data_IF_859059281814
#
_entry.id   IF_859059281814
#
_cell.length_a   1.000
_cell.length_b   1.000
_cell.length_c   1.000
_cell.angle_alpha   90.00
_cell.angle_beta   90.00
_cell.angle_gamma   90.00
#
_symmetry.space_group_name_H-M   'P 1'
#
loop_
_entity.id
_entity.type
_entity.pdbx_description
1 polymer ?
#
# COMPACT_ATOMS: atom_id res chain seq x y z
N UNK A 1 -11.89 41.91 37.28
CA UNK A 1 -11.75 40.06 37.00
C UNK A 1 -11.61 39.79 35.99
N UNK A 2 -11.26 39.40 34.80
CA UNK A 2 -11.11 38.87 33.37
C UNK A 2 -11.08 37.32 33.65
N UNK A 3 -12.32 36.55 33.69
CA UNK A 3 -11.93 34.80 33.59
C UNK A 3 -11.72 34.87 31.82
N UNK A 4 -10.40 34.21 31.25
CA UNK A 4 -10.18 33.88 29.93
C UNK A 4 -10.23 32.32 29.60
N UNK A 5 -11.31 31.91 30.24
CA UNK A 5 -11.24 30.34 29.65
C UNK A 5 -10.78 29.97 28.47
N UNK A 6 -9.43 29.60 28.50
CA UNK A 6 -8.62 29.05 28.02
C UNK A 6 -9.28 28.22 26.89
N UNK A 7 -9.37 28.28 25.47
CA UNK A 7 -10.04 26.66 24.91
C UNK A 7 -9.12 25.53 24.47
N UNK A 8 -9.51 24.65 25.38
CA UNK A 8 -8.56 23.36 25.03
C UNK A 8 -8.80 23.10 23.50
N UNK A 9 -7.22 22.95 23.18
CA UNK A 9 -6.92 22.51 21.59
C UNK A 9 -7.47 21.32 21.28
N UNK A 10 -8.75 21.38 20.19
CA UNK A 10 -9.45 19.74 20.25
C UNK A 10 -8.52 19.22 19.62
N UNK A 11 -8.65 17.61 20.14
CA UNK A 11 -7.83 16.88 19.77
C UNK A 11 -7.70 17.06 18.00
N UNK A 12 -7.08 16.55 17.80
CA UNK A 12 -6.55 16.38 15.97
C UNK A 12 -7.23 15.05 15.84
N UNK A 13 -8.49 15.79 14.46
CA UNK A 13 -9.02 14.79 14.15
C UNK A 13 -8.39 13.59 13.47
N UNK A 14 -8.78 12.57 13.39
CA UNK A 14 -8.07 11.34 13.34
C UNK A 14 -8.20 10.96 11.70
N UNK A 15 -6.85 11.47 11.26
CA UNK A 15 -6.66 11.18 10.02
C UNK A 15 -7.13 9.64 9.42
N UNK A 16 -7.42 9.90 7.81
CA UNK A 16 -7.56 8.67 7.11
C UNK A 16 -6.23 8.21 5.78
N UNK A 17 -5.40 6.99 6.25
CA UNK A 17 -4.64 6.74 5.27
C UNK A 17 -4.65 6.47 4.26
N UNK A 18 -4.41 6.86 3.26
CA UNK A 18 -4.83 6.69 1.72
C UNK A 18 -3.59 6.01 0.99
N UNK A 19 -4.05 4.44 1.31
CA UNK A 19 -2.54 3.71 1.37
C UNK A 19 -1.43 3.68 -0.14
N UNK A 20 -2.63 3.94 -1.53
CA UNK A 20 -1.39 3.99 -2.95
C UNK A 20 -0.79 5.53 -3.27
N UNK A 21 -1.61 6.58 -2.77
CA UNK A 21 -1.59 7.90 -2.94
C UNK A 21 -0.42 8.47 -1.87
N UNK A 22 -0.88 7.95 -0.62
CA UNK A 22 0.20 8.43 0.75
C UNK A 22 -0.42 9.47 1.45
N UNK A 23 -1.30 9.74 1.11
CA UNK A 23 -2.08 10.84 1.68
C UNK A 23 -2.96 10.48 3.34
N UNK A 24 -2.51 11.60 3.57
CA UNK A 24 -3.66 11.10 4.99
C UNK A 24 -4.28 12.02 5.13
N UNK A 25 -6.44 12.25 5.02
CA UNK A 25 -6.79 13.25 4.88
C UNK A 25 -7.95 12.91 6.09
N UNK A 26 -8.96 13.79 6.25
CA UNK A 26 -10.32 13.56 7.22
C UNK A 26 -10.91 12.49 7.09
N UNK A 27 -11.30 12.62 5.16
CA UNK A 27 -12.04 10.92 5.06
C UNK A 27 -11.42 10.85 3.61
N UNK A 28 -12.12 9.33 3.14
CA UNK A 28 -11.63 9.05 1.63
C UNK A 28 -12.45 9.67 0.79
N UNK A 29 -12.03 10.68 -0.63
CA UNK A 29 -13.02 10.75 -1.49
C UNK A 29 -12.78 9.72 -2.79
N UNK A 30 -13.84 9.81 -3.58
CA UNK A 30 -13.59 9.10 -4.40
C UNK A 30 -14.40 9.85 -5.61
N UNK A 31 -13.59 9.12 -7.07
CA UNK A 31 -14.03 9.51 -8.77
C UNK A 31 -14.83 9.02 -9.41
N UNK A 32 -15.53 9.40 -10.20
CA UNK A 32 -16.61 8.58 -10.91
C UNK A 32 -16.27 9.41 -12.43
N UNK A 33 -16.19 8.67 -13.69
CA UNK A 33 -16.09 9.48 -14.89
C UNK A 33 -17.71 9.74 -15.48
N UNK A 34 -17.65 11.19 -15.77
CA UNK A 34 -18.65 11.08 -16.39
C UNK A 34 -18.95 10.73 -17.89
N UNK A 35 -19.47 9.87 -18.10
CA UNK A 35 -19.97 9.30 -19.58
C UNK A 35 -20.23 10.25 -21.06
N UNK A 36 -20.73 11.98 -20.22
CA UNK A 36 -21.17 12.98 -21.47
C UNK A 36 -21.42 14.09 -20.26
N UNK A 37 -21.26 15.15 -20.13
CA UNK A 37 -22.10 16.12 -19.37
C UNK A 37 -22.11 17.22 -20.68
N UNK A 38 -23.54 17.81 -20.92
CA UNK A 38 -23.50 18.95 -21.84
C UNK A 38 -22.91 20.13 -20.99
N UNK A 39 -22.47 20.05 -20.05
CA UNK A 39 -22.09 21.34 -19.35
C UNK A 39 -20.43 21.59 -19.13
N UNK A 40 -19.80 19.85 -19.82
CA UNK A 40 -18.51 20.32 -20.16
C UNK A 40 -17.98 20.91 -21.40
N UNK A 41 -19.03 22.20 -21.74
CA UNK A 41 -18.87 22.56 -23.27
C UNK A 41 -17.55 22.98 -23.72
N UNK A 42 -16.40 23.46 -22.80
CA UNK A 42 -15.58 23.21 -22.90
C UNK A 42 -14.00 22.79 -21.94
N UNK A 43 -14.57 21.70 -21.38
CA UNK A 43 -13.25 21.12 -20.86
C UNK A 43 -13.32 19.65 -21.20
N UNK A 44 -11.62 19.19 -21.41
CA UNK A 44 -11.41 18.07 -22.09
C UNK A 44 -11.43 16.67 -21.73
N UNK A 45 -11.45 17.06 -20.02
CA UNK A 45 -12.33 16.26 -19.10
C UNK A 45 -13.00 16.92 -17.94
N UNK A 46 -13.78 15.81 -17.20
CA UNK A 46 -14.77 16.31 -16.31
C UNK A 46 -15.55 15.19 -15.08
N UNK A 47 -14.56 14.66 -14.12
CA UNK A 47 -14.86 13.48 -13.13
C UNK A 47 -16.03 14.23 -11.93
N UNK A 48 -16.97 13.67 -11.64
CA UNK A 48 -17.70 13.42 -10.23
C UNK A 48 -16.53 13.17 -9.28
N UNK A 49 -16.55 14.09 -8.03
CA UNK A 49 -15.96 13.58 -6.84
C UNK A 49 -17.20 13.34 -5.69
N UNK A 50 -16.78 12.32 -5.03
CA UNK A 50 -17.64 12.08 -3.84
C UNK A 50 -16.94 11.57 -2.64
N UNK A 51 -17.43 12.79 -1.53
CA UNK A 51 -17.53 11.80 -0.32
C UNK A 51 -18.33 11.40 0.61
N UNK A 52 -17.89 10.35 1.18
CA UNK A 52 -18.67 9.06 1.43
C UNK A 52 -20.01 9.15 2.43
N UNK A 53 -19.95 10.61 3.06
CA UNK A 53 -20.93 10.60 3.97
C UNK A 53 -22.25 11.90 3.01
N UNK A 54 -21.64 12.63 2.23
CA UNK A 54 -22.34 13.52 1.29
C UNK A 54 -22.80 13.10 -0.08
N UNK A 55 -22.26 12.10 -0.41
CA UNK A 55 -22.42 11.38 -1.98
C UNK A 55 -21.73 12.45 -2.80
N UNK A 56 -22.09 12.90 -4.10
CA UNK A 56 -21.25 14.09 -4.63
C UNK A 56 -21.30 15.05 -4.60
N UNK A 57 -20.07 15.61 -4.60
CA UNK A 57 -20.22 16.73 -4.01
C UNK A 57 -19.43 18.16 -4.70
N UNK A 58 -19.31 17.47 -6.09
CA UNK A 58 -18.81 18.37 -7.03
C UNK A 58 -18.32 18.14 -8.33
N UNK A 59 -17.41 18.74 -9.31
CA UNK A 59 -16.61 17.92 -10.18
C UNK A 59 -15.55 18.59 -10.26
N UNK A 60 -14.46 17.93 -10.71
CA UNK A 60 -13.05 18.12 -11.26
C UNK A 60 -13.52 18.72 -12.34
N UNK A 61 -12.88 19.73 -13.04
CA UNK A 61 -12.94 20.49 -14.25
C UNK A 61 -11.36 21.00 -14.60
N UNK A 62 -10.91 19.99 -15.90
CA UNK A 62 -9.59 20.81 -16.53
C UNK A 62 -10.02 21.69 -18.31
N UNK A 63 -9.43 23.01 -17.82
CA UNK A 63 -9.53 24.25 -18.94
C UNK A 63 -8.75 23.30 -19.75
N UNK A 64 -9.64 23.10 -21.14
CA UNK A 64 -8.85 22.58 -21.83
C UNK A 64 -7.52 23.39 -22.36
N UNK A 65 -6.23 23.21 -22.96
CA UNK A 65 -5.01 24.02 -23.07
C UNK A 65 -4.00 23.72 -21.71
N UNK A 66 -3.92 22.94 -20.81
CA UNK A 66 -2.91 23.06 -19.99
C UNK A 66 -3.78 23.73 -18.55
N UNK A 67 -4.70 24.00 -18.47
CA UNK A 67 -5.08 24.51 -17.34
C UNK A 67 -4.62 23.86 -15.97
N UNK A 68 -4.76 24.17 -14.37
CA UNK A 68 -4.96 23.50 -13.38
C UNK A 68 -6.40 23.31 -13.27
N UNK A 69 -6.33 21.57 -12.66
CA UNK A 69 -7.66 20.70 -12.41
C UNK A 69 -8.10 21.64 -11.20
N UNK A 70 -9.55 22.13 -12.16
CA UNK A 70 -10.23 22.75 -10.31
C UNK A 70 -11.46 22.60 -10.12
N UNK A 71 -12.12 22.06 -8.63
CA UNK A 71 -13.13 22.06 -7.80
C UNK A 71 -14.46 22.76 -8.24
N UNK A 72 -15.28 22.86 -8.78
CA UNK A 72 -16.39 23.09 -9.15
C UNK A 72 -17.54 22.40 -7.75
N UNK A 73 -18.37 22.64 -7.05
CA UNK A 73 -19.42 22.32 -6.26
C UNK A 73 -20.77 21.91 -6.94
N UNK A 74 -21.34 20.87 -6.78
CA UNK A 74 -22.55 20.50 -7.27
C UNK A 74 -23.75 21.62 -6.60
N UNK A 75 -23.47 21.41 -4.99
CA UNK A 75 -24.24 22.53 -4.60
C UNK A 75 -23.31 22.99 -3.59
N UNK A 76 -23.51 24.54 -3.50
CA UNK A 76 -22.82 25.61 -2.13
C UNK A 76 -23.16 25.69 -1.44
N UNK A 77 -24.48 24.91 -1.02
CA UNK A 77 -25.26 25.20 0.00
C UNK A 77 -24.42 23.44 1.18
N UNK A 78 -24.27 22.78 0.71
CA UNK A 78 -23.73 21.51 1.40
C UNK A 78 -22.06 21.11 0.81
N UNK A 79 -21.45 21.70 0.13
CA UNK A 79 -20.25 21.24 -0.08
C UNK A 79 -19.61 22.57 -0.88
N UNK A 80 -18.87 23.80 -0.40
CA UNK A 80 -18.58 25.04 -1.09
C UNK A 80 -17.26 24.51 -1.05
N UNK A 81 -16.57 25.57 -2.19
CA UNK A 81 -15.14 26.28 -2.71
C UNK A 81 -14.18 26.46 -1.25
N UNK A 82 -14.99 26.87 -0.37
CA UNK A 82 -14.20 27.06 1.06
C UNK A 82 -14.31 26.13 1.74
N UNK A 83 -15.12 24.71 1.85
CA UNK A 83 -15.31 24.04 2.39
C UNK A 83 -14.25 22.86 1.73
N UNK A 84 -14.08 23.08 0.35
CA UNK A 84 -13.22 22.03 -0.01
C UNK A 84 -11.54 22.47 0.21
N UNK A 85 -11.60 23.62 0.46
CA UNK A 85 -10.18 24.48 0.28
C UNK A 85 -9.62 23.91 2.10
N UNK A 86 -10.87 24.38 3.14
CA UNK A 86 -10.63 23.64 4.80
C UNK A 86 -10.10 22.47 4.49
N UNK A 87 -10.61 21.57 3.70
CA UNK A 87 -10.22 20.30 3.56
C UNK A 87 -9.01 19.81 3.06
N UNK A 88 -8.58 20.23 2.06
CA UNK A 88 -7.33 20.55 1.90
C UNK A 88 -6.10 20.90 2.85
N UNK A 89 -5.86 21.76 3.69
CA UNK A 89 -5.44 22.19 4.47
C UNK A 89 -5.29 21.26 5.77
N UNK A 90 -6.41 20.47 5.85
CA UNK A 90 -5.93 19.44 6.15
C UNK A 90 -5.49 17.68 6.18
N UNK A 91 -5.43 18.12 5.25
CA UNK A 91 -4.56 16.84 4.29
C UNK A 91 -2.96 16.95 4.57
N UNK A 92 -2.44 15.76 4.63
CA UNK A 92 -1.11 15.73 4.43
C UNK A 92 -0.96 14.56 3.37
N UNK A 93 0.09 14.83 2.69
CA UNK A 93 0.72 14.28 1.70
C UNK A 93 2.58 13.74 2.21
N UNK A 94 2.21 12.66 2.48
CA UNK A 94 3.94 12.00 3.19
C UNK A 94 4.49 13.03 4.01
N UNK A 95 3.17 13.14 5.43
CA UNK A 95 3.37 13.59 6.44
C UNK A 95 3.51 15.20 6.16
N UNK A 96 2.86 15.78 5.41
CA UNK A 96 3.44 17.16 4.81
C UNK A 96 2.32 17.82 4.33
N UNK A 97 2.11 19.26 4.82
CA UNK A 97 0.91 19.86 4.36
C UNK A 97 0.77 20.03 2.80
N UNK A 98 -0.34 19.31 2.17
CA UNK A 98 -0.50 18.87 0.74
C UNK A 98 -0.98 20.26 0.16
N UNK A 99 -1.20 21.61 0.80
CA UNK A 99 -1.19 22.99 0.67
C UNK A 99 -1.65 23.44 -1.08
N UNK A 100 -2.01 22.62 -1.93
CA UNK A 100 -2.83 22.86 -3.00
C UNK A 100 -3.81 21.79 -3.48
N UNK A 101 -5.22 22.57 -3.94
CA UNK A 101 -6.28 21.68 -4.36
C UNK A 101 -6.05 20.32 -6.11
N UNK A 102 -5.45 20.82 -6.26
CA UNK A 102 -5.08 20.38 -7.80
C UNK A 102 -3.91 18.96 -6.85
N UNK A 103 -3.46 18.83 -6.18
CA UNK A 103 -2.56 17.81 -5.65
C UNK A 103 -3.31 16.57 -5.07
N UNK A 104 -4.94 17.08 -4.19
CA UNK A 104 -5.87 16.78 -4.02
C UNK A 104 -6.26 15.66 -4.69
N UNK A 105 -6.49 16.26 -5.75
CA UNK A 105 -7.63 16.10 -7.03
C UNK A 105 -6.86 15.02 -7.85
N UNK A 106 -5.08 14.80 -8.21
CA UNK A 106 -4.54 13.82 -8.87
C UNK A 106 -4.39 12.80 -7.91
N UNK A 107 -4.40 13.16 -6.42
CA UNK A 107 -4.46 11.99 -5.47
C UNK A 107 -5.67 11.19 -5.33
N UNK A 108 -6.53 11.87 -5.35
CA UNK A 108 -7.91 10.83 -5.82
C UNK A 108 -7.57 10.30 -6.60
N UNK A 109 -7.13 10.37 -8.07
CA UNK A 109 -7.51 10.01 -9.29
C UNK A 109 -6.57 8.39 -9.40
N UNK A 110 -4.97 9.01 -8.63
CA UNK A 110 -4.29 7.92 -8.45
C UNK A 110 -4.61 6.95 -7.47
N UNK A 111 -5.49 7.10 -6.30
CA UNK A 111 -6.16 6.38 -4.81
C UNK A 111 -6.30 5.15 -6.06
N UNK A 112 -7.44 5.89 -6.67
CA UNK A 112 -8.82 4.86 -7.11
C UNK A 112 -8.32 4.07 -8.02
N UNK A 113 -7.62 4.83 -8.81
CA UNK A 113 -7.14 3.62 -10.22
C UNK A 113 -6.17 3.11 -9.70
N UNK A 114 -5.01 2.84 -8.75
CA UNK A 114 -4.26 1.86 -7.88
C UNK A 114 -5.07 0.89 -7.41
N UNK A 115 -6.02 1.48 -6.75
CA UNK A 115 -6.62 0.39 -6.21
C UNK A 115 -7.67 -0.61 -7.12
N UNK A 116 -8.06 -0.52 -8.02
CA UNK A 116 -8.35 -1.09 -8.89
C UNK A 116 -7.42 -2.13 -9.61
N UNK A 117 -5.74 -1.61 -9.84
CA UNK A 117 -5.20 -2.03 -10.08
C UNK A 117 -4.34 -3.49 -8.83
N UNK A 118 -4.86 -2.96 -7.90
CA UNK A 118 -4.61 -4.22 -6.70
C UNK A 118 -6.00 -4.77 -6.79
N UNK A 119 -6.66 -4.65 -7.02
CA UNK A 119 -7.79 -5.66 -6.80
C UNK A 119 -7.66 -6.63 -8.62
N UNK A 120 -7.19 -6.14 -9.71
CA UNK A 120 -6.29 -7.04 -10.50
C UNK A 120 -5.34 -7.95 -9.97
N UNK A 121 -4.48 -7.27 -9.34
CA UNK A 121 -3.13 -8.13 -8.91
C UNK A 121 -3.59 -9.27 -8.00
N UNK A 122 -4.36 -9.15 -7.07
CA UNK A 122 -5.09 -10.17 -6.53
C UNK A 122 -5.68 -11.02 -6.98
N UNK A 123 -6.39 -11.05 -8.02
CA UNK A 123 -7.24 -11.82 -9.26
C UNK A 123 -6.34 -13.32 -9.62
N UNK A 124 -5.17 -11.93 -10.17
CA UNK A 124 -4.00 -12.45 -11.30
C UNK A 124 -3.18 -12.75 -10.46
N UNK A 125 -2.67 -12.83 -9.22
CA UNK A 125 -1.67 -13.47 -8.44
C UNK A 125 -0.69 -12.79 -8.22
N UNK A 126 -0.28 -12.11 -9.22
CA UNK A 126 0.53 -10.72 -9.40
C UNK A 126 1.78 -9.75 -8.41
N UNK A 127 2.80 -9.08 -8.51
CA UNK A 127 2.81 -8.06 -7.50
C UNK A 127 3.50 -6.48 -7.77
N UNK A 128 2.87 -5.96 -7.40
CA UNK A 128 3.04 -4.81 -7.84
C UNK A 128 4.07 -4.02 -7.53
N UNK A 129 4.89 -3.03 -8.13
CA UNK A 129 5.78 -2.34 -8.14
C UNK A 129 5.78 -0.85 -8.13
N UNK A 130 6.60 -0.29 -8.19
CA UNK A 130 6.74 1.08 -8.43
C UNK A 130 8.16 2.01 -7.54
N UNK A 131 8.60 2.95 -8.36
CA UNK A 131 9.63 3.59 -7.99
C UNK A 131 9.42 4.87 -7.22
N UNK A 132 9.69 4.96 -5.76
CA UNK A 132 9.69 5.97 -5.07
C UNK A 132 11.00 6.79 -4.59
N UNK A 133 10.64 8.19 -4.78
CA UNK A 133 12.26 8.86 -4.27
C UNK A 133 11.21 9.79 -3.30
N UNK A 134 12.49 9.40 -2.05
CA UNK A 134 11.84 10.75 -0.90
C UNK A 134 12.91 11.80 -1.07
N UNK A 135 12.19 13.10 -0.62
CA UNK A 135 13.21 14.30 -1.00
C UNK A 135 13.65 14.90 0.94
N UNK A 136 14.60 15.40 0.84
CA UNK A 136 15.32 15.59 2.31
C UNK A 136 14.30 16.48 3.22
N UNK A 137 13.47 17.34 2.67
CA UNK A 137 12.23 17.89 2.97
C UNK A 137 11.03 17.67 3.31
N UNK A 138 11.29 16.31 3.03
CA UNK A 138 9.58 15.51 2.86
C UNK A 138 8.82 15.47 1.60
N UNK A 139 7.84 14.72 1.62
CA UNK A 139 7.19 14.33 0.11
C UNK A 139 7.96 13.02 -0.70
N UNK A 140 7.16 12.91 -1.70
CA UNK A 140 7.97 11.65 -2.31
C UNK A 140 7.47 11.82 -3.92
N UNK A 141 8.24 11.81 -4.67
CA UNK A 141 7.56 11.41 -6.47
C UNK A 141 7.25 9.62 -6.34
N UNK A 142 6.29 10.07 -6.85
CA UNK A 142 6.08 8.04 -7.02
C UNK A 142 6.01 7.74 -8.64
N UNK A 143 6.63 6.93 -9.03
CA UNK A 143 6.85 6.40 -10.26
C UNK A 143 5.24 5.41 -10.45
N UNK A 144 5.40 5.60 -12.18
CA UNK A 144 4.43 4.42 -12.31
C UNK A 144 4.39 2.72 -11.86
N UNK A 145 3.10 2.87 -11.45
CA UNK A 145 3.09 0.90 -10.87
C UNK A 145 3.24 0.14 -11.98
N UNK A 146 4.26 -0.68 -11.85
CA UNK A 146 4.21 -1.99 -12.67
C UNK A 146 3.84 -3.20 -12.30
N UNK A 147 2.90 -4.07 -13.05
CA UNK A 147 2.99 -5.10 -12.44
C UNK A 147 3.90 -6.38 -12.91
N UNK A 148 4.36 -7.33 -12.05
CA UNK A 148 4.99 -8.17 -12.36
C UNK A 148 4.16 -9.65 -12.22
N UNK A 149 4.41 -10.76 -13.33
CA UNK A 149 4.24 -11.45 -14.09
C UNK A 149 4.07 -12.91 -12.85
N UNK A 150 4.22 -12.59 -11.37
CA UNK A 150 4.35 -13.13 -10.46
C UNK A 150 4.48 -12.86 -8.68
N UNK A 151 3.39 -12.97 -7.71
CA UNK A 151 3.83 -12.76 -6.31
C UNK A 151 5.78 -13.06 -6.09
N UNK A 152 6.12 -11.83 -5.64
CA UNK A 152 7.65 -11.95 -5.70
C UNK A 152 8.12 -12.05 -4.10
N UNK A 153 7.81 -13.48 -3.82
CA UNK A 153 7.66 -13.75 -2.27
C UNK A 153 9.17 -13.59 -1.58
N UNK A 154 9.99 -14.37 -2.34
CA UNK A 154 11.11 -14.85 -1.77
C UNK A 154 12.27 -13.56 -2.43
N UNK A 155 13.12 -13.43 -1.44
CA UNK A 155 14.27 -12.08 -1.03
C UNK A 155 14.79 -12.53 -2.79
N UNK A 156 15.01 -13.61 -3.07
CA UNK A 156 15.74 -13.68 -4.06
C UNK A 156 15.22 -13.57 -5.80
N UNK A 157 14.03 -13.32 -5.15
CA UNK A 157 13.19 -13.25 -6.55
C UNK A 157 13.24 -11.53 -6.86
N UNK A 158 12.68 -10.98 -5.47
CA UNK A 158 13.08 -9.70 -5.79
C UNK A 158 13.55 -9.10 -6.13
N UNK A 159 15.08 -9.53 -5.51
CA UNK A 159 16.25 -9.27 -5.94
C UNK A 159 16.84 -9.20 -7.41
N UNK A 160 16.26 -10.55 -8.14
CA UNK A 160 16.46 -10.88 -9.46
C UNK A 160 15.37 -9.87 -10.06
N UNK A 161 14.40 -9.43 -9.43
CA UNK A 161 13.00 -8.31 -10.56
C UNK A 161 13.75 -6.92 -10.12
N UNK A 162 14.31 -6.36 -9.12
CA UNK A 162 14.85 -5.12 -9.34
C UNK A 162 16.14 -5.04 -10.36
N UNK A 163 17.14 -6.27 -10.52
CA UNK A 163 17.97 -5.99 -11.49
C UNK A 163 16.95 -5.60 -13.14
N UNK A 164 16.19 -6.70 -13.37
CA UNK A 164 15.51 -6.97 -14.36
C UNK A 164 14.66 -5.25 -14.42
N UNK A 165 14.21 -4.67 -13.79
CA UNK A 165 13.63 -3.45 -13.68
C UNK A 165 14.73 -1.81 -14.02
N UNK A 166 16.03 -2.49 -13.21
CA UNK A 166 16.58 -1.25 -13.74
C UNK A 166 17.58 -1.14 -14.58
N UNK A 167 17.61 -2.57 -15.38
CA UNK A 167 17.53 -2.67 -17.02
C UNK A 167 16.67 -2.11 -18.20
N UNK A 168 15.04 -2.41 -17.60
CA UNK A 168 14.67 -2.41 -18.42
C UNK A 168 14.13 -0.79 -19.18
N UNK A 169 14.57 -0.43 -20.04
CA UNK A 169 14.24 0.57 -20.86
C UNK A 169 12.69 1.34 -20.33
N UNK A 170 11.73 0.46 -19.96
CA UNK A 170 9.96 1.00 -19.83
C UNK A 170 9.65 1.34 -18.53
N UNK A 171 11.15 0.45 -17.91
CA UNK A 171 10.39 0.59 -16.21
C UNK A 171 11.94 0.69 -15.50
N UNK A 172 12.38 1.03 -15.80
CA UNK A 172 13.79 1.85 -15.35
C UNK A 172 13.72 3.13 -14.18
N UNK A 173 14.48 2.93 -13.63
CA UNK A 173 13.79 4.47 -12.43
C UNK A 173 13.88 5.87 -13.13
N UNK A 174 12.98 6.70 -12.96
CA UNK A 174 12.68 7.80 -14.08
C UNK A 174 13.88 8.44 -12.95
N UNK A 175 13.78 8.36 -11.73
CA UNK A 175 14.01 9.62 -10.57
C UNK A 175 15.10 8.91 -9.75
N UNK A 176 15.98 7.95 -9.93
CA UNK A 176 16.70 7.42 -9.36
C UNK A 176 16.28 6.96 -8.05
N UNK A 177 15.23 6.82 -7.45
CA UNK A 177 14.58 6.39 -6.25
C UNK A 177 14.75 5.29 -6.22
N UNK A 178 13.77 4.47 -5.11
CA UNK A 178 14.33 3.50 -4.31
C UNK A 178 12.79 2.29 -5.26
N UNK A 179 12.81 0.96 -5.30
CA UNK A 179 12.17 0.07 -5.56
C UNK A 179 10.83 -0.11 -4.46
N UNK A 180 9.73 0.08 -4.43
CA UNK A 180 8.89 0.00 -3.62
C UNK A 180 7.76 -1.17 -4.35
N UNK A 181 7.43 -2.10 -3.35
CA UNK A 181 6.44 -3.57 -3.57
C UNK A 181 5.30 -3.13 -2.81
N UNK A 182 3.95 -3.28 -3.47
CA UNK A 182 3.14 -3.48 -2.80
C UNK A 182 2.70 -4.34 -1.82
N UNK A 183 2.80 -4.80 -0.74
CA UNK A 183 2.74 -5.61 -0.12
C UNK A 183 1.38 -6.19 0.52
N UNK A 184 0.32 -6.14 -0.04
CA UNK A 184 -1.10 -5.98 -0.18
C UNK A 184 -2.28 -4.78 1.03
N UNK A 185 -0.85 -4.11 1.58
CA UNK A 185 -2.12 -2.99 2.16
C UNK A 185 -1.41 -1.69 1.87
N UNK A 186 -0.09 -1.65 1.82
CA UNK A 186 1.14 -0.69 1.72
C UNK A 186 1.70 -0.54 1.25
N UNK A 187 2.85 0.32 0.55
CA UNK A 187 3.81 0.39 -0.05
C UNK A 187 4.94 0.18 0.93
N UNK A 188 6.01 -1.01 0.27
CA UNK A 188 7.29 -1.13 1.30
C UNK A 188 8.56 -1.32 0.50
N UNK A 189 9.45 -1.06 0.85
CA UNK A 189 10.70 -1.05 -0.01
C UNK A 189 10.80 -2.61 -0.48
N UNK A 190 11.23 -2.91 -1.67
CA UNK A 190 11.33 -4.30 -2.29
C UNK A 190 11.98 -5.09 -2.19
N UNK A 191 13.39 -4.25 -1.27
CA UNK A 191 14.92 -4.64 -0.74
C UNK A 191 14.65 -3.96 0.50
N UNK A 192 14.71 -5.11 1.62
CA UNK A 192 15.08 -4.49 2.99
C UNK A 192 16.38 -5.35 3.69
N UNK A 193 17.50 -4.69 3.93
CA UNK A 193 18.37 -5.29 4.48
C UNK A 193 18.51 -5.99 5.60
N UNK A 194 19.16 -7.30 5.28
CA UNK A 194 18.98 -8.63 6.02
C UNK A 194 20.44 -7.60 6.99
N UNK A 195 19.68 -7.61 8.20
CA UNK A 195 20.60 -7.48 9.84
C UNK A 195 20.92 -8.03 10.75
N UNK A 196 20.63 -9.55 10.70
CA UNK A 196 20.61 -10.50 11.18
C UNK A 196 22.42 -11.23 11.29
N UNK A 197 23.50 -11.23 11.47
CA UNK A 197 24.76 -12.15 11.38
C UNK A 197 24.72 -13.60 11.40
N UNK A 198 25.27 -13.68 10.41
CA UNK A 198 25.66 -15.39 9.92
C UNK A 198 25.51 -16.42 11.64
N UNK A 199 26.04 -15.98 12.75
CA UNK A 199 26.04 -16.70 13.52
C UNK A 199 24.62 -16.89 14.21
N UNK A 200 24.10 -15.33 14.55
CA UNK A 200 22.62 -15.38 14.39
C UNK A 200 21.70 -16.11 13.54
N UNK A 201 22.00 -16.40 12.42
CA UNK A 201 20.94 -16.89 11.68
C UNK A 201 21.12 -18.85 11.83
N UNK A 202 22.82 -18.93 11.83
CA UNK A 202 23.01 -20.50 12.30
C UNK A 202 22.15 -21.10 13.70
N UNK A 203 22.41 -20.07 14.48
CA UNK A 203 21.45 -20.48 16.02
C UNK A 203 20.00 -20.50 15.88
N UNK A 204 19.43 -19.65 15.24
CA UNK A 204 18.23 -19.65 14.89
C UNK A 204 17.47 -20.84 14.00
N UNK A 205 18.34 -21.13 12.86
CA UNK A 205 18.08 -22.48 12.20
C UNK A 205 18.51 -23.50 13.09
N UNK A 206 19.41 -23.58 14.00
CA UNK A 206 19.70 -24.61 14.65
C UNK A 206 18.36 -25.06 15.76
N UNK A 207 17.55 -23.85 16.39
CA UNK A 207 16.47 -23.83 17.44
C UNK A 207 15.16 -24.57 16.36
N UNK A 208 15.09 -24.11 15.28
CA UNK A 208 13.93 -24.60 14.29
C UNK A 208 14.18 -25.98 14.43
N UNK A 209 14.98 -26.47 13.59
CA UNK A 209 15.29 -27.78 13.18
C UNK A 209 14.62 -28.59 14.77
N UNK A 210 15.75 -28.67 16.11
CA UNK A 210 15.14 -28.74 16.82
C UNK A 210 13.27 -28.64 17.44
N UNK A 211 13.00 -27.56 17.07
CA UNK A 211 11.56 -27.26 17.36
C UNK A 211 10.80 -27.84 16.28
N UNK A 212 11.05 -28.29 14.56
CA UNK A 212 10.41 -29.17 14.23
C UNK A 212 10.51 -30.59 14.67
N UNK A 213 11.40 -31.28 15.14
CA UNK A 213 11.92 -32.77 15.85
C UNK A 213 10.98 -33.13 16.73
N UNK A 214 10.78 -31.86 17.76
CA UNK A 214 9.90 -31.84 19.14
C UNK A 214 8.12 -31.48 19.08
N UNK A 215 7.59 -31.01 17.65
CA UNK A 215 6.51 -30.20 17.54
C UNK A 215 6.28 -28.99 18.56
N UNK A 216 7.55 -28.43 19.19
CA UNK A 216 7.27 -27.51 19.57
C UNK A 216 7.38 -25.92 18.86
N UNK A 217 7.15 -25.06 19.50
CA UNK A 217 7.68 -23.49 18.80
C UNK A 217 8.83 -22.83 18.98
N UNK A 218 9.10 -22.17 17.89
CA UNK A 218 9.99 -21.12 17.89
C UNK A 218 9.67 -19.43 17.64
N UNK A 219 9.92 -18.65 19.00
CA UNK A 219 9.22 -17.11 18.93
C UNK A 219 7.48 -17.19 19.13
N UNK A 220 6.91 -18.61 19.43
CA UNK A 220 5.52 -18.43 18.94
C UNK A 220 5.12 -19.21 17.62
N UNK A 221 6.16 -19.45 16.84
CA UNK A 221 5.49 -19.82 15.75
C UNK A 221 5.76 -21.49 15.96
N UNK A 222 5.07 -22.35 14.91
CA UNK A 222 5.37 -23.59 14.82
C UNK A 222 6.36 -23.80 13.08
N UNK A 223 6.96 -25.08 13.84
CA UNK A 223 7.86 -25.24 12.65
C UNK A 223 7.38 -26.14 11.53
N UNK A 224 6.61 -25.98 10.59
CA UNK A 224 6.18 -26.59 9.23
C UNK A 224 6.86 -27.49 8.74
N UNK A 225 7.69 -28.32 9.31
CA UNK A 225 9.19 -28.93 8.36
C UNK A 225 9.91 -28.27 7.57
N UNK A 226 10.62 -28.87 6.70
CA UNK A 226 11.64 -27.81 5.22
C UNK A 226 10.97 -28.32 4.08
N UNK A 227 11.01 -27.23 3.49
CA UNK A 227 10.87 -27.31 1.79
C UNK A 227 11.90 -27.14 1.16
N UNK A 228 11.40 -27.25 -0.14
CA UNK A 228 12.67 -26.96 -1.26
C UNK A 228 12.45 -25.50 -2.27
N UNK A 229 12.98 -24.71 -2.05
CA UNK A 229 13.19 -23.42 -3.24
C UNK A 229 14.54 -24.21 -4.51
N UNK A 230 14.08 -23.66 -5.73
CA UNK A 230 15.09 -24.35 -6.68
C UNK A 230 16.91 -24.07 -6.51
N UNK A 231 17.19 -22.98 -5.63
CA UNK A 231 18.62 -22.57 -4.85
C UNK A 231 18.69 -23.69 -3.52
N UNK A 232 17.78 -23.84 -2.32
CA UNK A 232 17.90 -24.10 -1.06
C UNK A 232 17.09 -24.49 -0.63
N UNK A 233 17.28 -26.08 0.46
CA UNK A 233 16.22 -25.99 1.28
C UNK A 233 16.00 -24.51 2.41
N UNK A 234 14.45 -24.85 3.12
CA UNK A 234 14.09 -23.68 3.68
C UNK A 234 13.11 -24.10 4.77
N UNK A 235 13.47 -23.51 6.17
CA UNK A 235 12.00 -24.52 7.24
C UNK A 235 10.77 -23.05 6.63
N UNK A 236 9.74 -23.80 6.82
CA UNK A 236 8.39 -22.71 7.14
C UNK A 236 7.70 -22.67 8.40
N UNK A 237 7.79 -21.34 9.38
CA UNK A 237 7.33 -21.30 10.31
C UNK A 237 5.82 -20.59 10.43
N UNK A 238 4.73 -20.83 11.31
CA UNK A 238 3.56 -20.16 11.29
C UNK A 238 2.97 -20.30 12.52
N UNK A 239 2.33 -19.31 12.86
CA UNK A 239 1.67 -19.08 14.00
C UNK A 239 0.54 -20.18 14.51
N UNK A 240 0.25 -21.19 13.37
CA UNK A 240 -0.56 -22.21 13.48
C UNK A 240 0.24 -23.39 13.04
N UNK A 241 -0.28 -24.83 12.96
CA UNK A 241 0.05 -26.00 12.37
C UNK A 241 -0.19 -26.24 11.05
N UNK A 242 -1.34 -24.98 10.57
CA UNK A 242 -1.65 -25.07 8.99
C UNK A 242 -0.65 -24.84 8.18
N UNK A 243 -1.09 -25.24 6.87
CA UNK A 243 -0.37 -24.98 5.84
C UNK A 243 -0.12 -23.66 4.95
N UNK A 244 0.65 -22.94 4.66
CA UNK A 244 0.60 -21.48 4.05
C UNK A 244 0.24 -21.47 2.84
N UNK A 245 -0.49 -21.06 1.95
CA UNK A 245 -0.70 -20.99 0.41
C UNK A 245 0.29 -19.30 0.38
N UNK A 246 1.39 -18.85 -0.08
CA UNK A 246 1.61 -17.79 -0.61
C UNK A 246 1.98 -17.72 -1.93
N UNK A 247 0.84 -18.64 -2.48
CA UNK A 247 0.95 -18.68 -4.27
C UNK A 247 0.21 -17.47 -4.73
N UNK A 248 -0.89 -17.54 -3.76
CA UNK A 248 -1.85 -16.49 -4.38
C UNK A 248 -2.60 -15.71 -2.90
N UNK A 249 -2.66 -14.36 -3.67
CA UNK A 249 -3.14 -13.57 -2.79
C UNK A 249 -5.01 -13.13 -2.34
N UNK A 250 -5.15 -13.65 -1.19
CA UNK A 250 -6.68 -13.81 -0.56
C UNK A 250 -7.75 -12.36 -1.03
N UNK A 251 -8.10 -13.42 -1.34
CA UNK A 251 -9.48 -12.38 -2.08
C UNK A 251 -10.70 -11.96 -1.36
N UNK A 252 -10.60 -12.57 0.16
CA UNK A 252 -11.60 -12.67 0.93
C UNK A 252 -11.10 -11.15 1.39
N UNK A 253 -13.29 -10.71 2.09
CA UNK A 253 -13.18 -9.55 2.54
C UNK A 253 -12.48 -9.66 3.95
N UNK A 254 -11.53 -9.30 4.25
CA UNK A 254 -11.14 -9.41 5.68
C UNK A 254 -10.92 -7.88 6.43
N UNK A 255 -11.88 -7.44 7.23
CA UNK A 255 -11.81 -6.95 8.26
C UNK A 255 -10.51 -6.28 8.62
N UNK A 256 -10.31 -4.62 9.12
CA UNK A 256 -9.37 -4.55 9.96
C UNK A 256 -9.12 -5.02 11.51
N UNK A 257 -9.79 -5.84 11.80
CA UNK A 257 -9.54 -6.52 12.71
C UNK A 257 -9.73 -8.01 13.02
N UNK A 258 -9.75 -9.05 12.06
CA UNK A 258 -10.03 -10.14 11.44
C UNK A 258 -8.58 -11.04 11.30
N UNK A 259 -8.32 -11.98 12.32
CA UNK A 259 -7.35 -12.57 12.69
C UNK A 259 -6.40 -13.19 11.52
N UNK A 260 -5.40 -13.04 11.84
CA UNK A 260 -4.22 -13.03 10.43
C UNK A 260 -3.35 -14.13 11.25
N UNK A 261 -2.66 -15.21 10.37
CA UNK A 261 -1.35 -15.92 10.34
C UNK A 261 -0.34 -15.63 9.80
N UNK A 262 0.86 -15.15 11.07
CA UNK A 262 1.77 -14.98 10.27
C UNK A 262 2.84 -16.24 10.09
N UNK A 263 3.58 -15.85 9.02
CA UNK A 263 4.60 -17.10 8.72
C UNK A 263 6.07 -16.45 8.41
N UNK A 264 6.85 -17.01 8.32
CA UNK A 264 8.20 -16.82 7.98
C UNK A 264 8.70 -18.11 6.97
N UNK A 265 9.36 -17.42 6.47
CA UNK A 265 10.75 -18.84 5.65
C UNK A 265 12.18 -18.45 5.87
N UNK A 266 12.76 -18.99 6.65
CA UNK A 266 13.94 -19.03 6.99
C UNK A 266 14.88 -20.11 6.13
N UNK A 267 16.15 -19.68 5.54
CA UNK A 267 16.98 -20.45 5.38
C UNK A 267 18.28 -19.95 5.94
N UNK A 268 19.65 -20.68 4.89
CA UNK A 268 20.95 -20.10 5.83
C UNK A 268 21.21 -18.87 5.31
N UNK A 269 20.79 -17.74 4.78
CA UNK A 269 20.76 -16.48 4.08
C UNK A 269 19.59 -15.63 5.17
N UNK A 270 19.01 -16.50 6.61
CA UNK A 270 17.98 -15.92 7.05
C UNK A 270 16.78 -15.96 6.85
N UNK A 271 15.64 -15.02 7.27
CA UNK A 271 14.75 -15.10 6.63
C UNK A 271 14.76 -14.79 4.90
N UNK A 272 14.34 -15.35 4.54
CA UNK A 272 13.80 -15.21 2.87
C UNK A 272 12.33 -14.94 2.30
N UNK A 273 11.32 -14.41 3.28
CA UNK A 273 10.06 -14.43 3.03
C UNK A 273 9.03 -14.20 4.46
N UNK A 274 8.84 -13.31 4.66
CA UNK A 274 8.10 -13.60 5.60
C UNK A 274 6.24 -12.36 5.26
N UNK A 275 5.63 -12.80 6.15
CA UNK A 275 3.81 -12.02 5.79
C UNK A 275 2.84 -12.31 6.76
N UNK A 276 1.54 -12.58 6.61
CA UNK A 276 0.43 -13.08 6.72
C UNK A 276 -0.08 -13.45 6.20
N UNK A 277 -1.33 -14.40 6.57
CA UNK A 277 -2.43 -15.23 5.65
C UNK A 277 -3.21 -15.52 6.06
N UNK A 278 -4.31 -15.52 5.03
CA UNK A 278 -5.98 -15.50 6.12
C UNK A 278 -5.57 -16.64 7.25
N UNK A 279 -6.29 -16.80 8.40
CA UNK A 279 -6.35 -17.85 8.90
C UNK A 279 -7.23 -18.41 8.96
N UNK A 280 -8.13 -18.77 7.95
CA UNK A 280 -9.21 -19.49 7.81
C UNK A 280 -8.81 -20.96 6.73
N UNK A 281 -9.04 -22.02 7.58
CA UNK A 281 -8.58 -22.99 7.08
C UNK A 281 -8.07 -23.60 5.64
N UNK A 282 -9.59 -22.69 5.04
CA UNK A 282 -10.30 -22.52 3.71
C UNK A 282 -9.55 -21.85 2.60
N UNK A 283 -8.66 -21.09 3.10
CA UNK A 283 -8.03 -19.69 2.42
C UNK A 283 -6.85 -19.81 2.63
N UNK A 284 -6.06 -19.68 3.34
CA UNK A 284 -4.65 -19.67 3.66
C UNK A 284 -3.84 -18.80 2.90
N UNK A 285 -4.52 -18.04 2.11
CA UNK A 285 -3.37 -17.08 0.97
C UNK A 285 -3.28 -15.85 1.62
N UNK A 286 -2.53 -15.24 0.98
CA UNK A 286 -1.76 -13.87 1.03
C UNK A 286 -2.24 -12.87 0.90
N UNK A 287 -2.42 -12.31 2.39
CA UNK A 287 -2.80 -10.94 3.02
C UNK A 287 -1.94 -10.22 2.75
N UNK A 288 -0.65 -10.02 3.83
CA UNK A 288 0.34 -9.09 3.55
C UNK A 288 1.65 -9.58 3.18
N UNK A 289 2.85 -9.36 2.90
CA UNK A 289 4.16 -9.44 3.01
C UNK A 289 5.19 -8.73 3.42
N UNK A 290 6.22 -9.05 4.27
CA UNK A 290 6.88 -7.94 5.10
C UNK A 290 8.25 -7.88 3.70
#
# INVERSE_FOLDING_TARGET
>A
MTNTTAHDPAEPAQLVHWPHSGIDAPTTLAYRLCASSQDARDSDFAVELHHPELGHIGWVCAEGTGGAAMFVPSDHERFSRRDMARYVEQCLGDGKPLGLEERLLDAVLYEQNTAQTVDAMRRNNTTLVREFTEFPGGGGIRGDVAELHRIAIMREDRELRAKILDESPRTRRAFGGDWQIYNGREWKPLLVPQTLAQDEIAAKLDAIRVSAQRKTTVDGLYANGVQWHARHPYYVLASDELPVNHRAWCTCRIGPRAPLTRFEYWCRLGVIASGQVHALERCRRLVTLD
#
